data_IF_289732929808
#
_entry.id   IF_289732929808
#
_cell.length_a   1.000
_cell.length_b   1.000
_cell.length_c   1.000
_cell.angle_alpha   90.00
_cell.angle_beta   90.00
_cell.angle_gamma   90.00
#
_symmetry.space_group_name_H-M   'P 1'
#
loop_
_entity.id
_entity.type
_entity.pdbx_description
1 polymer ?
#
# COMPACT_ATOMS: atom_id res chain seq x y z
N UNK A 1 -17.09 56.31 15.07
CA UNK A 1 -16.23 56.90 14.65
C UNK A 1 -15.92 56.15 13.49
N UNK A 2 -14.87 56.56 12.44
CA UNK A 2 -14.61 55.97 10.95
C UNK A 2 -13.48 55.08 11.68
N UNK A 3 -12.83 55.54 12.51
CA UNK A 3 -11.87 54.91 12.88
C UNK A 3 -11.28 53.45 13.93
N UNK A 4 -12.74 53.49 14.45
CA UNK A 4 -13.45 52.06 14.92
C UNK A 4 -14.08 51.33 14.13
N UNK A 5 -14.54 52.01 12.86
CA UNK A 5 -15.34 51.10 11.64
C UNK A 5 -14.20 50.58 10.89
N UNK A 6 -13.21 51.09 10.79
CA UNK A 6 -12.15 50.85 9.39
C UNK A 6 -11.30 49.34 10.66
N UNK A 7 -11.45 49.25 11.94
CA UNK A 7 -10.80 48.34 12.74
C UNK A 7 -11.35 46.90 12.57
N UNK A 8 -12.82 47.12 12.56
CA UNK A 8 -13.80 46.47 12.54
C UNK A 8 -14.28 45.58 11.20
N UNK A 9 -14.18 46.77 9.92
CA UNK A 9 -13.75 45.72 8.68
C UNK A 9 -12.74 45.53 8.66
N UNK A 10 -11.25 45.74 9.14
CA UNK A 10 -10.29 44.84 9.40
C UNK A 10 -10.27 43.33 9.94
N UNK A 11 -10.66 43.84 10.74
CA UNK A 11 -11.33 42.15 11.67
C UNK A 11 -11.79 41.58 10.97
N UNK A 12 -12.65 41.92 10.74
CA UNK A 12 -13.81 40.62 9.56
C UNK A 12 -13.39 40.43 8.44
N UNK A 13 -12.26 41.14 8.07
CA UNK A 13 -11.54 40.60 6.38
C UNK A 13 -10.48 39.49 7.04
N UNK A 14 -9.88 39.88 8.40
CA UNK A 14 -9.25 38.83 8.74
C UNK A 14 -9.67 37.59 9.11
N UNK A 15 -10.53 37.60 9.86
CA UNK A 15 -11.67 36.21 10.21
C UNK A 15 -12.10 35.58 8.63
N UNK A 16 -12.46 35.96 7.81
CA UNK A 16 -12.50 36.01 6.46
C UNK A 16 -11.90 35.46 5.75
N UNK A 17 -10.33 35.61 5.61
CA UNK A 17 -9.04 35.19 4.93
C UNK A 17 -8.86 33.91 6.21
N UNK A 18 -8.69 33.64 7.33
CA UNK A 18 -8.51 32.93 8.14
C UNK A 18 -9.72 31.56 7.89
N UNK A 19 -10.90 32.15 7.63
CA UNK A 19 -11.80 30.85 7.61
C UNK A 19 -11.63 30.33 6.19
N UNK A 20 -10.63 30.96 5.18
CA UNK A 20 -10.33 30.55 3.98
C UNK A 20 -9.33 29.77 4.01
N UNK A 21 -8.32 30.06 4.99
CA UNK A 21 -7.02 29.21 4.76
C UNK A 21 -7.72 27.46 5.70
N UNK A 22 -8.22 28.00 6.82
CA UNK A 22 -8.69 26.46 7.11
C UNK A 22 -9.38 25.90 5.97
N UNK A 23 -10.43 26.33 5.59
CA UNK A 23 -11.35 25.33 4.50
C UNK A 23 -9.80 25.09 3.55
N UNK A 24 -9.06 25.43 2.94
CA UNK A 24 -8.27 24.89 2.29
C UNK A 24 -7.06 24.30 2.60
N UNK A 25 -6.96 24.36 4.03
CA UNK A 25 -5.56 23.16 5.01
C UNK A 25 -6.57 22.23 5.48
N UNK A 26 -8.02 22.27 5.24
CA UNK A 26 -8.64 20.58 5.52
C UNK A 26 -8.43 20.19 4.21
N UNK A 27 -8.95 21.09 2.79
CA UNK A 27 -9.14 20.53 1.92
C UNK A 27 -7.80 19.05 1.76
N UNK A 28 -6.61 20.02 1.31
CA UNK A 28 -5.06 19.72 1.57
C UNK A 28 -5.01 18.47 2.72
N UNK A 29 -5.48 18.80 3.63
CA UNK A 29 -5.17 17.56 4.63
C UNK A 29 -6.38 16.40 3.72
N UNK A 30 -7.23 16.53 3.56
CA UNK A 30 -8.39 15.83 2.92
C UNK A 30 -7.94 14.84 2.13
N UNK A 31 -7.01 15.18 1.14
CA UNK A 31 -6.40 14.83 -0.29
C UNK A 31 -5.23 14.40 0.09
N UNK A 32 -4.36 14.47 1.35
CA UNK A 32 -3.35 13.84 2.17
C UNK A 32 -3.63 12.69 2.16
N UNK A 33 -4.87 12.72 3.13
CA UNK A 33 -4.90 11.27 3.86
C UNK A 33 -5.82 10.51 2.38
N UNK A 34 -6.61 10.16 1.68
CA UNK A 34 -6.82 9.79 0.82
C UNK A 34 -5.36 9.07 -0.20
N UNK A 35 -4.59 9.94 -0.27
CA UNK A 35 -3.13 9.58 -1.12
C UNK A 35 -2.09 8.66 0.29
N UNK A 36 -2.15 8.53 1.16
CA UNK A 36 -1.75 8.26 2.17
C UNK A 36 -2.26 6.05 2.26
N UNK A 37 -3.75 6.52 2.08
CA UNK A 37 -4.43 5.31 2.52
C UNK A 37 -4.45 4.57 0.58
N UNK A 38 -3.75 5.20 -0.34
CA UNK A 38 -3.85 4.45 -2.09
C UNK A 38 -2.59 4.05 -1.88
N UNK A 39 -1.88 4.84 -1.46
CA UNK A 39 -0.55 4.57 -1.07
C UNK A 39 -0.36 2.79 -0.31
N UNK A 40 -0.79 2.83 1.33
CA UNK A 40 -0.81 2.00 2.10
C UNK A 40 -1.58 0.64 1.25
N UNK A 41 -2.68 0.79 0.15
CA UNK A 41 -3.75 -0.20 -0.34
C UNK A 41 -3.01 -0.61 -1.26
N UNK A 42 -1.92 0.12 -2.08
CA UNK A 42 -1.12 -0.30 -3.36
C UNK A 42 0.13 -1.52 -2.35
N UNK A 43 0.69 -0.36 -1.50
CA UNK A 43 1.66 -1.29 -0.69
C UNK A 43 0.85 -3.01 -0.13
N UNK A 44 -0.38 -3.05 0.22
CA UNK A 44 -0.15 -4.30 0.87
C UNK A 44 -0.91 -5.19 -0.61
N UNK A 45 -1.17 -4.53 -1.92
CA UNK A 45 -1.62 -6.06 -2.94
C UNK A 45 -0.43 -5.94 -3.17
N UNK A 46 0.60 -5.35 -3.62
CA UNK A 46 2.28 -5.43 -3.47
C UNK A 46 2.79 -6.54 -2.82
N UNK A 47 2.82 -6.76 -1.83
CA UNK A 47 3.32 -7.78 -0.04
C UNK A 47 2.78 -8.75 -0.91
N UNK A 48 0.98 -8.53 -1.10
CA UNK A 48 0.61 -9.86 -1.02
C UNK A 48 0.61 -10.93 -2.63
N UNK A 49 0.79 -9.95 -3.36
CA UNK A 49 1.48 -10.06 -4.97
C UNK A 49 2.93 -11.08 -4.36
N UNK A 50 3.72 -10.89 -3.94
CA UNK A 50 4.82 -11.27 -4.05
C UNK A 50 5.09 -12.43 -2.78
N UNK A 51 4.12 -12.49 -2.08
CA UNK A 51 4.09 -13.32 -1.10
C UNK A 51 3.53 -15.01 -1.95
N UNK A 52 2.06 -14.22 -2.88
CA UNK A 52 1.89 -15.56 -3.58
C UNK A 52 2.81 -16.16 -4.82
N UNK A 53 3.66 -15.46 -5.37
CA UNK A 53 4.57 -15.88 -6.29
C UNK A 53 5.84 -16.24 -5.35
N UNK A 54 6.38 -16.00 -4.01
CA UNK A 54 6.83 -16.88 -3.18
C UNK A 54 6.21 -18.58 -2.96
N UNK A 55 4.74 -18.53 -2.72
CA UNK A 55 4.37 -19.75 -2.32
C UNK A 55 4.27 -20.63 -3.72
N UNK A 56 3.89 -20.00 -4.71
CA UNK A 56 3.90 -20.76 -6.02
C UNK A 56 5.25 -21.14 -6.33
N UNK A 57 6.04 -20.31 -6.24
CA UNK A 57 7.83 -20.95 -6.78
C UNK A 57 8.20 -22.16 -5.40
N UNK A 58 7.89 -21.87 -4.17
CA UNK A 58 7.79 -22.77 -3.47
C UNK A 58 7.49 -24.25 -3.43
N UNK A 59 6.19 -24.50 -4.35
CA UNK A 59 5.32 -25.71 -4.36
C UNK A 59 5.40 -26.02 -6.03
N UNK A 60 6.30 -25.33 -6.85
CA UNK A 60 7.23 -25.87 -7.85
C UNK A 60 8.54 -26.51 -7.48
N UNK A 61 9.07 -26.15 -6.78
CA UNK A 61 10.46 -26.50 -6.50
C UNK A 61 9.66 -27.67 -5.44
N UNK A 62 9.14 -27.74 -4.60
CA UNK A 62 8.62 -29.04 -3.81
C UNK A 62 8.15 -30.47 -4.92
N UNK A 63 7.92 -29.84 -6.14
CA UNK A 63 7.22 -30.80 -7.04
C UNK A 63 8.31 -31.08 -7.92
N UNK A 64 9.18 -30.56 -8.11
CA UNK A 64 10.15 -30.32 -8.85
C UNK A 64 11.20 -32.00 -8.00
N UNK A 65 11.27 -31.66 -6.45
CA UNK A 65 12.37 -32.23 -5.43
C UNK A 65 11.29 -33.75 -5.61
N UNK A 66 9.93 -33.64 -5.45
CA UNK A 66 9.45 -35.11 -5.60
C UNK A 66 9.15 -36.15 -6.84
N UNK A 67 9.33 -35.56 -7.54
CA UNK A 67 9.62 -36.17 -8.73
C UNK A 67 10.88 -36.55 -9.10
N UNK A 68 12.66 -35.76 -8.28
CA UNK A 68 13.43 -36.20 -8.82
C UNK A 68 13.67 -37.58 -7.69
N UNK A 69 12.62 -37.07 -6.56
CA UNK A 69 12.73 -38.04 -5.75
C UNK A 69 12.12 -39.90 -5.97
N UNK A 70 10.79 -39.91 -6.63
CA UNK A 70 10.44 -41.03 -7.47
C UNK A 70 11.39 -41.32 -8.12
N UNK A 71 12.17 -40.86 -9.16
CA UNK A 71 12.86 -41.02 -10.43
C UNK A 71 13.79 -42.00 -9.79
N UNK A 72 14.59 -41.23 -8.77
CA UNK A 72 15.82 -41.60 -8.00
C UNK A 72 15.52 -43.39 -7.56
N UNK A 73 14.18 -43.49 -6.67
CA UNK A 73 13.69 -44.50 -5.68
C UNK A 73 13.13 -45.32 -7.41
N UNK A 74 12.71 -45.09 -8.47
CA UNK A 74 12.51 -45.72 -9.40
C UNK A 74 13.78 -46.28 -9.91
N UNK A 75 15.15 -45.87 -10.04
CA UNK A 75 16.24 -45.72 -10.71
C UNK A 75 16.75 -47.64 -9.99
N UNK A 76 16.65 -47.06 -8.57
CA UNK A 76 17.43 -48.01 -7.39
C UNK A 76 16.74 -49.00 -7.10
N UNK A 77 15.43 -49.03 -7.71
CA UNK A 77 14.32 -50.11 -7.41
C UNK A 77 14.96 -51.38 -9.07
N UNK A 78 14.61 -50.38 -9.96
CA UNK A 78 15.38 -51.27 -11.55
C UNK A 78 17.03 -51.83 -11.49
N UNK A 79 17.69 -50.95 -10.60
CA UNK A 79 18.79 -52.04 -10.56
C UNK A 79 19.00 -52.91 -9.53
N UNK A 80 18.04 -52.97 -8.77
CA UNK A 80 18.09 -54.09 -7.72
C UNK A 80 17.63 -55.77 -8.34
N UNK A 81 16.51 -55.22 -8.91
CA UNK A 81 15.91 -56.15 -10.04
C UNK A 81 16.28 -56.71 -11.13
N UNK A 82 16.93 -56.34 -11.64
CA UNK A 82 18.00 -56.37 -13.22
C UNK A 82 18.71 -57.29 -13.13
#
# INVERSE_FOLDING_TARGET
PSFLRSIDVRRENLRATLREIERERAMVQADLTAAFQDLKSLELATEAQAKRAEEVEARRNQSRLDEMSIVRHLRKHALRHA
#
